data_IF_287915443645
#
_entry.id   IF_287915443645
#
_cell.length_a   1.000
_cell.length_b   1.000
_cell.length_c   1.000
_cell.angle_alpha   90.00
_cell.angle_beta   90.00
_cell.angle_gamma   90.00
#
_symmetry.space_group_name_H-M   'P 1'
#
loop_
_entity.id
_entity.type
_entity.pdbx_description
1 polymer ?
#
# COMPACT_ATOMS: atom_id res chain seq x y z
N UNK A 1 98.42 -26.30 -8.12
CA UNK A 1 96.87 -25.12 -7.45
C UNK A 1 95.79 -25.95 -7.94
N UNK A 2 95.20 -26.30 -6.99
CA UNK A 2 94.44 -27.49 -6.77
C UNK A 2 93.13 -27.35 -7.04
N UNK A 3 92.34 -28.46 -7.21
CA UNK A 3 90.71 -29.27 -7.70
C UNK A 3 90.63 -29.80 -9.36
N UNK A 4 90.93 -30.85 -9.29
CA UNK A 4 89.90 -31.93 -8.90
C UNK A 4 88.52 -32.48 -8.69
N UNK A 5 87.81 -32.79 -10.07
CA UNK A 5 86.27 -33.21 -10.22
C UNK A 5 85.98 -34.15 -8.93
N UNK A 6 84.45 -34.18 -8.00
CA UNK A 6 83.77 -35.14 -8.25
C UNK A 6 82.31 -35.07 -7.67
N UNK A 7 81.45 -35.14 -8.34
CA UNK A 7 80.63 -35.88 -8.47
C UNK A 7 79.41 -35.91 -6.97
N UNK A 8 78.22 -35.55 -7.47
CA UNK A 8 77.25 -36.27 -6.15
C UNK A 8 75.73 -35.36 -6.48
N UNK A 9 74.70 -35.71 -7.32
CA UNK A 9 73.75 -36.13 -6.92
C UNK A 9 72.89 -35.48 -5.68
N UNK A 10 71.74 -35.16 -5.38
CA UNK A 10 70.66 -35.41 -5.17
C UNK A 10 68.91 -34.84 -5.42
N UNK A 11 68.35 -35.98 -5.94
CA UNK A 11 66.68 -35.61 -6.11
C UNK A 11 66.00 -34.60 -5.14
N UNK A 12 65.16 -33.96 -5.47
CA UNK A 12 63.95 -33.27 -4.71
C UNK A 12 62.76 -33.26 -5.74
N UNK A 13 62.11 -34.14 -6.00
CA UNK A 13 60.84 -34.59 -6.12
C UNK A 13 59.32 -33.88 -5.35
N UNK A 14 58.54 -33.21 -5.54
CA UNK A 14 57.35 -33.34 -4.99
C UNK A 14 57.10 -32.80 -3.64
N UNK A 15 56.00 -31.52 -3.55
CA UNK A 15 55.25 -31.05 -2.74
C UNK A 15 54.75 -30.14 -3.20
N UNK A 16 53.47 -30.10 -4.33
CA UNK A 16 52.18 -30.52 -3.78
C UNK A 16 51.05 -29.64 -2.93
N UNK A 17 50.60 -28.92 -3.71
CA UNK A 17 49.11 -28.19 -3.24
C UNK A 17 49.14 -27.86 -2.15
N UNK A 18 48.78 -26.55 -1.94
CA UNK A 18 48.21 -25.67 -0.72
C UNK A 18 46.64 -25.95 -1.14
N UNK A 19 46.25 -26.24 0.56
CA UNK A 19 44.96 -26.48 -0.07
C UNK A 19 44.28 -24.97 -0.33
N UNK A 20 43.83 -24.72 -1.29
CA UNK A 20 42.77 -23.32 -1.84
C UNK A 20 41.60 -23.66 -0.27
N UNK A 21 42.15 -22.73 1.06
CA UNK A 21 40.98 -22.43 1.75
C UNK A 21 39.64 -21.71 1.01
N UNK A 22 38.99 -22.54 0.53
CA UNK A 22 37.54 -22.22 0.22
C UNK A 22 36.88 -22.30 1.72
N UNK A 23 36.74 -21.69 1.92
CA UNK A 23 36.14 -21.31 3.28
C UNK A 23 34.61 -21.12 2.80
N UNK A 24 33.85 -21.96 2.57
CA UNK A 24 32.48 -21.93 2.00
C UNK A 24 31.69 -20.80 3.40
N UNK A 25 31.19 -19.66 3.10
CA UNK A 25 30.30 -19.05 4.44
C UNK A 25 29.48 -20.21 4.80
N UNK A 26 29.02 -20.18 6.29
CA UNK A 26 28.53 -21.58 6.69
C UNK A 26 27.27 -21.19 5.78
N UNK A 27 26.38 -22.62 5.52
CA UNK A 27 25.26 -22.26 5.16
C UNK A 27 24.24 -21.86 6.63
N UNK A 28 23.94 -20.88 6.43
CA UNK A 28 22.86 -20.12 7.72
C UNK A 28 21.49 -20.64 6.93
N UNK A 29 21.05 -22.02 7.07
CA UNK A 29 19.77 -22.12 7.03
C UNK A 29 18.72 -20.79 7.52
N UNK A 30 18.54 -19.95 6.29
CA UNK A 30 17.37 -19.09 6.93
C UNK A 30 16.02 -19.82 6.90
N UNK A 31 15.65 -20.00 8.03
CA UNK A 31 14.20 -20.26 7.88
C UNK A 31 13.00 -20.19 6.65
N UNK A 32 12.10 -20.72 6.31
CA UNK A 32 11.47 -20.28 5.32
C UNK A 32 10.64 -19.31 5.55
N UNK A 33 10.85 -18.31 4.54
CA UNK A 33 9.90 -16.69 4.93
C UNK A 33 8.17 -17.52 5.18
N UNK A 34 7.87 -16.69 6.50
CA UNK A 34 6.40 -16.77 7.05
C UNK A 34 5.61 -16.67 5.68
N UNK A 35 4.67 -18.27 5.91
CA UNK A 35 3.63 -17.70 4.46
C UNK A 35 2.82 -16.69 5.54
N UNK A 36 2.12 -15.89 4.10
CA UNK A 36 1.17 -14.90 4.08
C UNK A 36 0.15 -15.24 4.33
N UNK A 37 -0.87 -15.22 5.17
CA UNK A 37 -1.96 -15.86 4.73
C UNK A 37 -3.38 -14.91 4.46
N UNK A 38 -4.13 -15.33 3.75
CA UNK A 38 -5.02 -14.78 3.17
C UNK A 38 -6.18 -13.65 4.26
N UNK A 39 -6.01 -14.22 5.28
CA UNK A 39 -6.72 -12.87 6.31
C UNK A 39 -5.59 -11.49 6.63
N UNK A 40 -3.83 -12.43 6.47
CA UNK A 40 -3.26 -10.81 6.62
C UNK A 40 -3.47 -9.92 5.26
N UNK A 41 -3.37 -10.69 3.99
CA UNK A 41 -3.59 -9.70 2.77
C UNK A 41 -4.75 -9.15 2.95
N UNK A 42 -5.83 -9.83 3.28
CA UNK A 42 -7.43 -8.80 3.52
C UNK A 42 -7.46 -7.37 5.02
N UNK A 43 -7.05 -7.78 6.13
CA UNK A 43 -6.89 -6.83 6.86
C UNK A 43 -5.93 -6.10 7.15
N UNK A 44 -4.78 -6.80 6.33
CA UNK A 44 -3.25 -5.94 6.59
C UNK A 44 -2.43 -4.62 5.53
N UNK A 45 -3.40 -4.94 4.54
CA UNK A 45 -2.89 -4.69 3.05
C UNK A 45 -4.47 -3.51 2.31
N UNK A 46 -4.07 -2.61 2.84
CA UNK A 46 -5.43 -1.74 1.58
C UNK A 46 -4.78 -1.45 0.28
N UNK A 47 -6.01 -2.35 -0.96
CA UNK A 47 -5.23 -2.79 -2.05
C UNK A 47 -6.29 -1.86 -2.99
N UNK A 48 -6.16 -1.55 -4.17
CA UNK A 48 -7.27 -0.69 -5.45
C UNK A 48 -7.60 -2.04 -6.41
N UNK A 49 -8.94 -2.03 -6.08
CA UNK A 49 -9.57 -3.00 -6.85
C UNK A 49 -9.88 -1.70 -8.01
N UNK A 50 -9.54 -2.08 -9.64
CA UNK A 50 -9.98 -0.99 -10.33
C UNK A 50 -11.88 -1.49 -10.63
N UNK A 51 -12.67 -0.63 -11.04
CA UNK A 51 -14.41 -0.50 -11.53
C UNK A 51 -14.02 -1.27 -12.74
N UNK A 52 -15.05 -1.84 -13.23
CA UNK A 52 -15.17 -3.10 -14.52
C UNK A 52 -14.66 -1.98 -15.61
N UNK A 53 -15.21 -0.63 -15.66
CA UNK A 53 -14.32 0.07 -16.72
C UNK A 53 -13.24 1.43 -15.79
N UNK A 54 -11.78 0.89 -15.86
CA UNK A 54 -11.11 1.92 -15.10
C UNK A 54 -10.95 3.13 -15.59
N UNK A 55 -10.31 3.96 -14.51
CA UNK A 55 -10.51 5.22 -14.73
C UNK A 55 -9.27 5.70 -16.02
N UNK A 56 -9.56 6.71 -17.02
CA UNK A 56 -8.79 6.83 -18.41
C UNK A 56 -7.22 7.40 -17.41
N UNK A 57 -7.07 7.82 -16.24
CA UNK A 57 -5.78 8.36 -15.77
C UNK A 57 -4.96 6.91 -15.29
N UNK A 58 -6.00 5.58 -14.31
CA UNK A 58 -5.59 4.20 -14.05
C UNK A 58 -4.64 3.89 -15.02
N UNK A 59 -5.64 3.84 -16.45
CA UNK A 59 -5.41 2.93 -17.80
C UNK A 59 -4.22 3.55 -18.65
N UNK A 60 -4.30 4.92 -18.23
CA UNK A 60 -2.85 5.88 -18.87
C UNK A 60 -1.52 5.01 -18.20
N UNK A 61 -1.49 4.98 -17.00
CA UNK A 61 -0.44 4.83 -16.02
C UNK A 61 -0.44 3.35 -15.76
N UNK A 62 -0.92 2.58 -16.50
CA UNK A 62 -0.85 1.25 -17.03
C UNK A 62 0.43 1.12 -18.11
N UNK A 63 -0.70 2.00 -19.00
CA UNK A 63 0.42 1.75 -20.73
C UNK A 63 1.23 2.27 -20.38
N UNK A 64 1.94 3.31 -19.60
CA UNK A 64 3.28 3.91 -18.93
C UNK A 64 3.83 3.06 -17.99
N UNK A 65 3.85 2.01 -18.16
CA UNK A 65 4.23 0.94 -16.74
C UNK A 65 5.45 0.60 -16.72
N UNK A 66 6.37 0.75 -18.20
CA UNK A 66 8.00 0.51 -18.59
C UNK A 66 8.42 1.84 -18.57
N UNK A 67 7.87 2.77 -18.85
CA UNK A 67 8.57 4.18 -19.14
C UNK A 67 7.74 5.38 -18.37
N UNK A 68 9.13 5.40 -16.90
CA UNK A 68 9.09 6.63 -15.66
C UNK A 68 8.72 7.85 -16.50
N UNK A 69 9.51 8.34 -17.13
CA UNK A 69 9.29 9.59 -18.03
C UNK A 69 7.71 9.87 -18.24
N UNK A 70 6.84 8.81 -19.14
CA UNK A 70 5.34 8.64 -19.82
C UNK A 70 4.62 9.06 -18.32
N UNK A 71 4.76 8.40 -17.59
CA UNK A 71 4.05 7.83 -16.29
C UNK A 71 4.38 9.33 -15.37
N UNK A 72 5.46 10.08 -15.23
CA UNK A 72 5.45 11.34 -14.88
C UNK A 72 4.78 12.14 -15.49
N UNK A 73 4.83 12.31 -16.99
CA UNK A 73 3.93 13.27 -17.59
C UNK A 73 2.63 13.31 -17.17
N UNK A 74 1.99 11.81 -17.40
CA UNK A 74 0.69 11.38 -17.32
C UNK A 74 -0.05 11.90 -15.70
N UNK A 75 0.84 11.81 -14.67
CA UNK A 75 0.62 12.16 -13.74
C UNK A 75 0.74 13.52 -13.38
N UNK A 76 1.40 14.56 -14.08
CA UNK A 76 1.79 15.98 -13.99
C UNK A 76 0.61 16.53 -14.43
N UNK A 77 -0.29 15.85 -15.92
CA UNK A 77 -1.20 16.52 -16.78
C UNK A 77 -2.74 16.53 -15.85
N UNK A 78 -2.47 14.84 -15.25
CA UNK A 78 -3.59 14.79 -14.07
C UNK A 78 -3.98 15.86 -13.07
N UNK A 79 -2.93 16.04 -12.36
CA UNK A 79 -2.63 17.04 -10.87
C UNK A 79 -2.88 18.63 -11.94
N UNK A 80 -2.38 18.58 -12.55
CA UNK A 80 -2.72 20.68 -13.34
C UNK A 80 -4.09 20.53 -13.45
N UNK A 81 -5.28 19.18 -13.73
CA UNK A 81 -6.13 19.39 -14.60
C UNK A 81 -6.60 19.34 -16.10
N UNK A 82 -4.99 19.05 -16.71
CA UNK A 82 -5.47 19.03 -18.46
C UNK A 82 -6.46 18.10 -18.86
N UNK A 83 -6.54 18.39 -19.87
CA UNK A 83 -7.99 17.28 -20.83
C UNK A 83 -6.73 15.64 -20.81
N UNK A 84 -6.94 14.69 -20.68
CA UNK A 84 -8.80 14.46 -20.56
C UNK A 84 -9.06 14.15 -18.78
N UNK A 85 -8.20 14.66 -18.29
CA UNK A 85 -8.16 14.71 -16.71
C UNK A 85 -9.21 15.93 -15.85
N UNK A 86 -9.46 17.01 -16.86
CA UNK A 86 -10.24 18.16 -16.11
C UNK A 86 -10.87 17.87 -14.67
N UNK A 87 -10.48 18.46 -13.97
CA UNK A 87 -11.67 18.07 -12.18
C UNK A 87 -11.00 16.67 -11.33
N UNK A 88 -10.23 15.94 -12.61
CA UNK A 88 -10.25 14.73 -12.19
C UNK A 88 -9.30 14.69 -10.22
N UNK A 89 -8.77 15.18 -10.19
CA UNK A 89 -7.65 15.39 -9.19
C UNK A 89 -8.13 16.11 -7.78
N UNK A 90 -7.74 15.56 -6.57
CA UNK A 90 -8.18 15.99 -5.95
C UNK A 90 -7.20 16.48 -5.17
N UNK A 91 -7.41 17.96 -5.22
CA UNK A 91 -6.35 19.12 -4.40
C UNK A 91 -6.77 19.12 -3.16
N UNK A 92 -7.59 19.17 -2.80
CA UNK A 92 -8.24 19.02 -1.33
C UNK A 92 -9.19 18.08 -1.17
N UNK A 93 -9.51 17.42 0.16
CA UNK A 93 -10.59 16.26 0.43
C UNK A 93 -11.64 17.46 0.51
N UNK A 94 -11.17 18.39 1.20
CA UNK A 94 -12.78 19.45 1.72
C UNK A 94 -13.75 19.71 0.61
N UNK A 95 -13.19 19.64 -0.70
CA UNK A 95 -13.80 19.98 -2.18
C UNK A 95 -14.56 18.81 -2.41
N UNK A 96 -14.49 17.14 -1.71
CA UNK A 96 -14.85 16.11 -2.16
C UNK A 96 -16.94 16.35 -1.77
N UNK A 97 -17.30 15.49 -2.20
CA UNK A 97 -18.98 15.56 -1.71
C UNK A 97 -19.39 13.98 -0.69
N UNK A 98 -19.84 14.83 0.54
CA UNK A 98 -20.56 13.68 1.77
C UNK A 98 -19.24 13.83 2.56
N UNK A 99 -19.76 12.68 3.32
CA UNK A 99 -18.68 12.09 4.37
C UNK A 99 -17.23 12.07 4.09
N UNK A 100 -17.20 11.87 2.45
CA UNK A 100 -15.78 11.09 2.25
C UNK A 100 -14.99 12.52 2.53
N UNK A 101 -14.98 14.15 2.41
CA UNK A 101 -14.48 15.34 2.80
C UNK A 101 -13.45 14.77 4.18
N UNK A 102 -14.56 14.47 4.98
CA UNK A 102 -13.86 14.30 6.53
C UNK A 102 -12.98 13.41 6.81
N UNK A 103 -13.21 12.29 5.91
CA UNK A 103 -12.34 10.90 6.35
C UNK A 103 -10.81 10.82 6.75
N UNK A 104 -9.63 11.81 6.18
CA UNK A 104 -8.48 12.02 6.73
C UNK A 104 -8.73 12.54 8.45
N UNK A 105 -9.90 13.64 9.01
CA UNK A 105 -9.60 13.81 10.59
C UNK A 105 -10.17 12.54 11.25
N UNK A 106 -11.27 12.02 10.51
CA UNK A 106 -11.95 10.58 11.39
C UNK A 106 -10.55 9.28 11.64
N UNK A 107 -9.94 9.45 10.51
CA UNK A 107 -8.92 8.05 10.21
C UNK A 107 -8.00 8.24 11.26
N UNK A 108 -7.61 10.15 11.03
CA UNK A 108 -6.60 10.36 12.46
C UNK A 108 -6.61 9.99 14.00
N UNK A 109 -7.92 9.98 13.96
CA UNK A 109 -8.85 9.97 15.55
C UNK A 109 -8.50 8.55 15.74
N UNK A 110 -8.98 7.94 14.86
CA UNK A 110 -9.32 6.57 15.38
C UNK A 110 -7.86 5.58 14.90
N UNK A 111 -6.69 6.17 14.38
CA UNK A 111 -5.75 5.74 14.19
C UNK A 111 -4.90 5.91 15.91
N UNK A 112 -5.24 6.96 16.59
CA UNK A 112 -4.58 7.60 17.56
C UNK A 112 -4.93 6.48 18.36
N UNK A 113 -6.52 6.14 18.63
CA UNK A 113 -6.90 5.33 19.60
C UNK A 113 -6.90 3.53 19.27
N UNK A 114 -6.09 3.08 18.07
CA UNK A 114 -6.31 1.58 18.09
C UNK A 114 -5.23 0.54 19.20
N UNK A 115 -4.66 1.59 20.38
CA UNK A 115 -4.17 0.65 21.10
C UNK A 115 -5.09 -0.38 21.95
N UNK A 116 -6.46 -0.25 21.59
CA UNK A 116 -7.20 -1.05 22.69
C UNK A 116 -8.27 -1.53 21.49
N UNK A 117 -8.16 -3.24 21.18
CA UNK A 117 -8.51 -3.59 19.97
C UNK A 117 -10.32 -3.66 20.61
N UNK A 118 -10.64 -4.41 21.88
CA UNK A 118 -11.95 -4.42 22.28
C UNK A 118 -13.03 -3.10 22.20
N UNK A 119 -12.44 -2.01 22.62
CA UNK A 119 -13.28 -0.62 22.35
C UNK A 119 -13.49 0.09 20.96
N UNK A 120 -12.42 -0.35 20.06
CA UNK A 120 -11.92 0.38 19.20
C UNK A 120 -13.04 0.28 17.76
N UNK A 121 -13.74 -1.06 17.81
CA UNK A 121 -14.93 -1.32 16.86
C UNK A 121 -16.07 -0.39 17.41
N UNK A 122 -16.19 -0.70 18.52
CA UNK A 122 -17.30 0.82 19.41
C UNK A 122 -17.19 2.09 19.05
N UNK A 123 -15.75 2.45 19.06
CA UNK A 123 -15.39 3.99 18.71
C UNK A 123 -15.72 4.16 17.11
N UNK A 124 -15.27 3.43 16.17
CA UNK A 124 -15.54 3.75 15.02
C UNK A 124 -17.02 3.34 14.62
N UNK A 125 -17.68 2.45 15.20
CA UNK A 125 -19.24 2.88 14.33
C UNK A 125 -19.55 4.61 14.94
N UNK A 126 -18.98 5.00 16.58
CA UNK A 126 -19.63 6.09 16.95
C UNK A 126 -19.49 7.05 16.01
N UNK A 127 -18.14 7.32 15.68
CA UNK A 127 -17.57 8.56 14.41
C UNK A 127 -17.96 7.97 13.30
N UNK A 128 -18.20 6.93 12.72
CA UNK A 128 -18.95 7.01 11.34
C UNK A 128 -20.40 7.11 11.35
N UNK A 129 -20.85 6.94 12.89
CA UNK A 129 -22.60 7.12 12.56
C UNK A 129 -22.60 8.57 12.98
N UNK A 130 -21.61 9.26 13.70
CA UNK A 130 -21.29 10.87 14.08
C UNK A 130 -21.02 11.41 12.50
N UNK A 131 -20.53 10.80 11.81
CA UNK A 131 -20.08 11.58 10.64
C UNK A 131 -21.25 11.31 9.25
N UNK A 132 -22.07 10.29 9.58
CA UNK A 132 -22.58 10.43 8.41
C UNK A 132 -24.36 11.24 8.85
N UNK A 133 -24.71 11.52 10.25
CA UNK A 133 -25.69 12.35 10.33
C UNK A 133 -25.36 13.98 10.22
N UNK A 134 -23.70 14.64 10.49
CA UNK A 134 -23.24 15.56 9.98
C UNK A 134 -23.20 16.12 8.63
N UNK A 135 -23.24 14.72 7.84
CA UNK A 135 -23.57 15.22 6.44
C UNK A 135 -24.96 15.08 6.06
N UNK A 136 -26.18 14.67 7.01
CA UNK A 136 -26.97 14.26 6.36
C UNK A 136 -27.06 12.91 5.78
N UNK A 137 -26.56 12.38 5.81
CA UNK A 137 -25.71 10.74 5.10
C UNK A 137 -27.42 9.91 5.50
N UNK A 138 -27.60 9.16 4.48
CA UNK A 138 -28.19 7.85 4.83
C UNK A 138 -27.47 6.68 5.05
N UNK A 139 -27.96 6.37 5.66
CA UNK A 139 -27.33 4.50 6.81
C UNK A 139 -26.66 4.13 5.31
N UNK A 140 -27.73 3.67 4.03
CA UNK A 140 -26.65 3.17 2.74
C UNK A 140 -25.41 4.08 2.00
N UNK A 141 -25.03 5.16 2.75
CA UNK A 141 -23.69 5.99 2.14
C UNK A 141 -23.01 5.36 1.44
N UNK A 142 -22.54 4.39 2.19
CA UNK A 142 -20.77 3.53 1.81
C UNK A 142 -21.49 2.69 0.75
N UNK A 143 -22.51 2.14 0.51
CA UNK A 143 -23.17 1.40 -0.63
C UNK A 143 -23.08 2.13 -2.02
N UNK A 144 -23.03 3.37 -2.05
CA UNK A 144 -23.58 4.46 -2.90
C UNK A 144 -22.24 4.52 -3.75
N UNK A 145 -23.04 4.24 -5.51
CA UNK A 145 -22.21 5.18 -6.37
C UNK A 145 -20.82 6.17 -6.11
N UNK A 146 -21.73 7.24 -5.40
CA UNK A 146 -21.08 8.24 -5.38
C UNK A 146 -19.92 7.99 -4.41
N UNK A 147 -20.18 7.34 -3.41
CA UNK A 147 -19.05 7.01 -2.21
C UNK A 147 -17.61 6.18 -3.07
N UNK A 148 -18.43 5.29 -4.21
CA UNK A 148 -17.12 4.62 -4.89
C UNK A 148 -16.84 5.81 -5.75
N UNK A 149 -17.48 6.60 -6.01
CA UNK A 149 -16.53 7.43 -7.13
C UNK A 149 -15.71 8.17 -6.26
N UNK A 150 -16.05 8.67 -5.27
CA UNK A 150 -15.12 9.50 -4.38
C UNK A 150 -14.10 8.56 -4.10
N UNK A 151 -14.28 7.45 -3.71
CA UNK A 151 -12.76 6.92 -3.34
C UNK A 151 -11.93 6.24 -4.55
N UNK A 152 -12.75 5.62 -5.63
CA UNK A 152 -12.07 5.96 -6.57
C UNK A 152 -10.58 7.08 -7.15
N UNK A 153 -11.63 8.06 -7.54
CA UNK A 153 -10.71 9.83 -7.38
C UNK A 153 -9.72 9.93 -6.24
N UNK A 154 -9.90 9.66 -5.19
CA UNK A 154 -8.68 9.63 -4.24
C UNK A 154 -7.67 8.44 -4.34
N UNK A 155 -7.62 7.55 -4.94
CA UNK A 155 -7.17 6.62 -5.46
C UNK A 155 -6.23 6.80 -6.57
N UNK A 156 -6.86 7.54 -7.72
CA UNK A 156 -6.37 7.98 -8.55
C UNK A 156 -5.23 9.55 -8.67
N UNK A 157 -5.90 10.32 -7.41
CA UNK A 157 -4.92 11.47 -6.77
C UNK A 157 -3.99 10.99 -6.15
N UNK A 158 -4.22 9.80 -5.24
CA UNK A 158 -2.72 8.95 -4.27
C UNK A 158 -1.74 8.63 -5.51
N UNK A 159 -2.38 7.99 -6.49
CA UNK A 159 -1.14 7.77 -7.24
C UNK A 159 -0.20 8.30 -8.36
N UNK A 160 -1.32 9.58 -8.70
CA UNK A 160 -0.44 10.62 -9.20
C UNK A 160 0.68 11.25 -8.39
N UNK A 161 0.26 11.80 -7.23
CA UNK A 161 1.77 12.00 -5.84
C UNK A 161 2.16 11.41 -5.43
N UNK A 162 1.91 9.59 -5.61
CA UNK A 162 3.26 8.87 -5.46
C UNK A 162 4.33 9.11 -6.69
N UNK A 163 3.36 9.02 -7.86
CA UNK A 163 4.36 9.01 -8.81
C UNK A 163 5.62 10.17 -9.63
N UNK A 164 4.49 11.45 -8.45
CA UNK A 164 5.69 12.59 -8.64
C UNK A 164 6.49 13.00 -7.77
N UNK A 165 7.97 12.74 -7.83
CA UNK A 165 8.35 13.61 -6.69
C UNK A 165 8.67 14.59 -5.75
N UNK A 166 8.48 14.82 -4.65
CA UNK A 166 8.37 16.27 -4.09
C UNK A 166 7.08 16.79 -4.07
N UNK A 167 6.05 16.45 -4.40
CA UNK A 167 4.65 17.20 -4.43
C UNK A 167 4.25 17.44 -3.19
N UNK A 168 2.73 17.54 -2.67
CA UNK A 168 2.51 17.98 -1.57
C UNK A 168 2.41 16.31 -0.55
N UNK A 169 3.17 16.19 0.26
CA UNK A 169 3.26 15.40 1.43
C UNK A 169 2.07 15.35 2.44
N UNK A 170 1.19 16.28 2.54
CA UNK A 170 0.15 16.66 3.74
C UNK A 170 -1.11 16.40 2.84
N UNK A 171 -0.94 16.36 1.56
CA UNK A 171 -2.23 16.19 0.96
C UNK A 171 -1.94 14.35 0.42
N UNK A 172 -0.90 14.10 -0.08
CA UNK A 172 -0.49 12.50 0.06
C UNK A 172 -0.40 11.79 1.49
N UNK A 173 -0.37 12.37 2.65
CA UNK A 173 -0.67 11.42 4.24
C UNK A 173 -2.64 11.96 4.29
N UNK A 174 -3.26 13.08 3.61
CA UNK A 174 -4.36 12.60 3.81
C UNK A 174 -5.27 11.80 2.74
N UNK A 175 -4.59 11.54 1.69
CA UNK A 175 -5.13 11.15 0.79
C UNK A 175 -5.37 9.32 0.97
N UNK A 176 -3.94 8.87 1.97
CA UNK A 176 -3.94 7.33 2.55
C UNK A 176 -4.98 7.41 3.60
N UNK A 177 -4.75 8.82 4.82
CA UNK A 177 -5.58 8.08 5.49
C UNK A 177 -7.41 7.81 5.25
N UNK A 178 -7.65 8.71 3.73
CA UNK A 178 -8.63 8.21 3.50
C UNK A 178 -8.65 7.05 2.64
N UNK A 179 -7.99 6.33 2.06
CA UNK A 179 -7.67 5.05 1.77
C UNK A 179 -8.27 4.08 2.75
N UNK A 180 -7.00 4.26 3.67
CA UNK A 180 -7.25 3.32 5.09
C UNK A 180 -8.70 3.68 5.69
N UNK A 181 -9.44 5.07 5.90
CA UNK A 181 -10.95 4.34 6.25
C UNK A 181 -11.83 3.84 5.75
N UNK A 182 -11.26 4.23 4.17
CA UNK A 182 -12.32 3.21 3.05
C UNK A 182 -12.51 1.83 3.27
N UNK A 183 -11.13 1.68 3.63
CA UNK A 183 -10.45 -0.09 3.52
C UNK A 183 -11.38 -0.10 5.01
N UNK A 184 -10.99 0.62 6.17
CA UNK A 184 -12.28 0.40 7.34
C UNK A 184 -13.02 -0.33 6.98
N UNK A 185 -13.99 0.67 6.53
CA UNK A 185 -15.26 0.69 5.93
C UNK A 185 -16.12 -0.56 5.00
N UNK A 186 -15.01 -1.06 4.31
CA UNK A 186 -15.31 -1.76 3.59
C UNK A 186 -15.35 -3.08 4.34
N UNK A 187 -14.28 -3.26 5.12
CA UNK A 187 -14.48 -4.40 5.67
C UNK A 187 -15.10 -4.48 7.34
N UNK A 188 -15.41 -3.18 7.69
CA UNK A 188 -15.86 -3.49 9.30
C UNK A 188 -17.71 -3.07 9.00
N UNK A 189 -17.90 -2.53 7.68
CA UNK A 189 -19.40 -2.05 7.67
C UNK A 189 -20.13 -3.01 7.17
N UNK A 190 -21.17 -3.88 7.38
CA UNK A 190 -22.02 -4.81 7.12
C UNK A 190 -23.02 -3.96 5.78
N UNK A 191 -22.61 -5.02 4.48
CA UNK A 191 -23.24 -4.55 3.81
C UNK A 191 -24.87 -4.66 3.67
N UNK A 192 -25.56 -3.11 2.77
CA UNK A 192 -26.89 -3.20 3.36
C UNK A 192 -27.76 -3.16 5.03
N UNK A 193 -27.01 -3.71 5.80
CA UNK A 193 -27.73 -3.67 7.11
C UNK A 193 -27.45 -2.35 8.03
N UNK A 194 -27.22 -1.38 7.32
CA UNK A 194 -27.52 0.30 7.53
C UNK A 194 -28.77 0.09 8.14
N UNK A 195 -29.40 0.04 9.36
CA UNK A 195 -30.72 0.29 9.73
C UNK A 195 -30.86 1.60 10.02
N UNK A 196 -32.41 1.93 9.98
CA UNK A 196 -32.65 3.20 10.54
C UNK A 196 -32.36 3.77 12.13
N UNK A 197 -31.12 3.09 12.48
CA UNK A 197 -30.71 3.53 13.63
C UNK A 197 -28.85 3.62 13.47
N UNK A 198 -28.35 3.69 12.23
CA UNK A 198 -27.46 3.87 11.96
C UNK A 198 -26.46 3.04 11.42
N UNK A 199 -24.82 2.70 11.07
CA UNK A 199 -23.82 2.08 10.73
C UNK A 199 -24.16 0.29 11.87
N UNK A 200 -23.94 -0.12 10.85
CA UNK A 200 -24.03 -2.14 11.96
C UNK A 200 -22.71 -2.04 11.45
N UNK A 201 -21.32 -2.42 12.37
CA UNK A 201 -20.41 -3.03 12.39
C UNK A 201 -19.80 -4.51 12.42
N UNK A 202 -19.23 -5.10 12.09
CA UNK A 202 -19.25 -6.26 12.05
C UNK A 202 -18.40 -6.67 13.44
N UNK A 203 -18.60 -8.08 14.08
CA UNK A 203 -17.74 -8.40 14.83
C UNK A 203 -16.26 -9.04 14.07
N UNK A 204 -15.19 -8.28 14.45
CA UNK A 204 -13.49 -8.59 13.58
C UNK A 204 -13.04 -9.21 15.29
N UNK A 205 -12.04 -10.26 14.82
CA UNK A 205 -11.74 -10.72 16.00
C UNK A 205 -10.51 -9.75 16.38
N UNK A 206 -9.44 -9.41 17.64
CA UNK A 206 -8.40 -8.86 18.23
C UNK A 206 -7.42 -8.72 16.99
N UNK A 207 -7.08 -10.21 16.43
CA UNK A 207 -5.85 -10.15 15.68
C UNK A 207 -6.83 -9.01 14.30
N UNK A 208 -7.84 -9.68 13.75
CA UNK A 208 -8.46 -9.05 12.56
C UNK A 208 -8.06 -6.93 12.66
N UNK A 209 -8.17 -7.06 14.08
CA UNK A 209 -8.56 -5.19 14.14
C UNK A 209 -7.09 -4.87 14.18
N UNK A 210 -6.15 -5.42 15.08
CA UNK A 210 -4.86 -5.09 15.01
C UNK A 210 -4.20 -5.29 13.30
N UNK A 211 -4.56 -6.03 12.41
CA UNK A 211 -4.14 -5.90 11.20
C UNK A 211 -4.71 -4.81 10.73
N UNK A 212 -5.96 -4.50 10.81
CA UNK A 212 -6.67 -3.28 10.44
C UNK A 212 -6.48 -2.10 10.58
N UNK A 213 -6.38 -1.83 11.68
CA UNK A 213 -5.59 -0.76 12.32
C UNK A 213 -3.89 -0.21 12.13
N UNK A 214 -3.40 -1.21 11.11
CA UNK A 214 -2.12 -0.98 10.92
C UNK A 214 -1.74 -1.71 9.46
N UNK A 215 -2.85 -1.56 8.68
CA UNK A 215 -3.15 -1.64 7.37
C UNK A 215 -2.40 -0.73 6.33
N UNK A 216 -1.46 -1.21 5.68
CA UNK A 216 -0.57 -0.65 4.83
C UNK A 216 -0.85 -0.56 3.08
N UNK A 217 -0.39 0.53 2.27
CA UNK A 217 -1.36 0.67 1.27
C UNK A 217 -0.23 -0.66 0.18
N UNK A 218 -1.03 -0.89 -0.33
CA UNK A 218 -0.31 -1.80 -1.65
C UNK A 218 -0.60 -0.97 -3.06
N UNK A 219 0.34 -0.51 -3.41
CA UNK A 219 0.56 -0.13 -5.03
C UNK A 219 0.32 -1.38 -6.22
N UNK A 220 -1.07 -1.36 -7.03
CA UNK A 220 -0.96 -2.01 -7.99
C UNK A 220 -0.34 -2.63 -8.93
N UNK A 221 0.61 -3.78 -8.89
CA UNK A 221 1.86 -3.93 -9.62
C UNK A 221 1.75 -3.86 -11.30
N UNK A 222 0.42 -3.76 -11.68
CA UNK A 222 -0.18 -3.48 -12.74
C UNK A 222 0.49 -1.85 -13.29
N UNK A 223 0.98 -1.25 -12.28
CA UNK A 223 1.11 0.36 -12.86
C UNK A 223 2.54 0.35 -12.08
N UNK A 224 2.80 -0.17 -10.82
CA UNK A 224 4.19 -0.40 -10.23
C UNK A 224 4.93 -1.92 -10.00
N UNK A 225 5.06 -2.12 -11.14
CA UNK A 225 5.85 -3.64 -11.36
C UNK A 225 6.86 -3.31 -10.37
N UNK A 226 7.23 -4.80 -9.38
CA UNK A 226 8.29 -5.28 -8.59
C UNK A 226 9.27 -5.29 -9.36
N UNK A 227 10.27 -4.99 -9.18
CA UNK A 227 11.96 -4.92 -10.06
C UNK A 227 11.91 -6.63 -10.30
N UNK A 228 12.77 -7.51 -11.47
CA UNK A 228 12.61 -8.45 -11.50
C UNK A 228 13.80 -9.21 -10.58
N UNK A 229 13.54 -9.73 -9.57
CA UNK A 229 14.87 -10.30 -8.51
C UNK A 229 15.80 -10.66 -9.24
N UNK A 230 17.08 -10.27 -9.47
CA UNK A 230 18.12 -10.88 -10.29
C UNK A 230 19.05 -11.63 -9.64
#
# INVERSE_FOLDING_TARGET
MTRMTETGSKAWTALGEGPASDQLLPHVDRPPWPEVTDETLRYGFVSYTPAAAPSAFFAALVAARSRRDQAQAEALKFVEGQEPYAGAFVARLGDLAGPVRDFPRVAAALQADAVKPASWLKAVKVDLDALLARHGGEPGYFASPGYREAIDRIWQSYFALVVLPGYDQALLADLARSLWLAHLVDLAVAPGASTSKGVTVLDLTPGQVTQLANATIVLPSAVFPLSPSR
#
